data_IF_367242105706
#
_entry.id   IF_367242105706
#
_cell.length_a   1.000
_cell.length_b   1.000
_cell.length_c   1.000
_cell.angle_alpha   90.00
_cell.angle_beta   90.00
_cell.angle_gamma   90.00
#
_symmetry.space_group_name_H-M   'P 1'
#
loop_
_entity.id
_entity.type
_entity.pdbx_description
1 polymer ?
#
# COMPACT_ATOMS: atom_id res chain seq x y z
N UNK A 1 20.76 -40.22 -10.02
CA UNK A 1 20.84 -39.35 -8.83
C UNK A 1 19.67 -38.63 -8.71
N UNK A 2 19.21 -38.09 -7.48
CA UNK A 2 17.86 -37.12 -7.80
C UNK A 2 18.59 -35.93 -7.57
N UNK A 3 17.76 -35.04 -8.42
CA UNK A 3 18.20 -33.93 -8.64
C UNK A 3 17.70 -32.48 -7.40
N UNK A 4 18.62 -31.76 -7.29
CA UNK A 4 18.04 -30.74 -6.10
C UNK A 4 17.14 -30.05 -6.27
N UNK A 5 16.42 -29.66 -5.41
CA UNK A 5 15.23 -28.53 -5.50
C UNK A 5 15.43 -27.42 -6.49
N UNK A 6 16.98 -26.56 -6.41
CA UNK A 6 17.36 -25.78 -6.43
C UNK A 6 18.25 -25.86 -8.43
N UNK A 7 17.68 -27.14 -8.68
CA UNK A 7 18.56 -27.78 -9.97
C UNK A 7 17.81 -26.69 -11.00
N UNK A 8 19.03 -26.13 -11.61
CA UNK A 8 18.44 -25.24 -12.84
C UNK A 8 17.55 -25.99 -14.16
N UNK A 9 17.89 -27.12 -14.44
CA UNK A 9 17.31 -27.10 -15.50
C UNK A 9 15.79 -27.84 -15.09
N UNK A 10 15.42 -28.48 -13.32
CA UNK A 10 14.09 -28.71 -12.88
C UNK A 10 13.11 -27.18 -12.70
N UNK A 11 14.29 -26.34 -12.44
CA UNK A 11 13.65 -25.22 -12.25
C UNK A 11 13.22 -24.37 -13.33
N UNK A 12 13.59 -24.43 -14.93
CA UNK A 12 13.62 -23.94 -16.08
C UNK A 12 12.41 -24.42 -16.57
N UNK A 13 12.49 -26.19 -16.09
CA UNK A 13 11.07 -26.77 -16.16
C UNK A 13 9.66 -26.49 -15.87
N UNK A 14 10.02 -25.75 -14.52
CA UNK A 14 8.96 -25.37 -13.59
C UNK A 14 8.04 -24.52 -14.23
N UNK A 15 9.41 -22.88 -14.50
CA UNK A 15 9.01 -21.71 -15.39
C UNK A 15 8.23 -22.35 -16.27
N UNK A 16 8.85 -22.88 -17.68
CA UNK A 16 7.77 -23.10 -18.38
C UNK A 16 6.29 -23.36 -17.94
N UNK A 17 5.97 -24.32 -17.15
CA UNK A 17 4.74 -25.15 -17.05
C UNK A 17 3.92 -23.85 -16.27
N UNK A 18 4.45 -23.05 -15.33
CA UNK A 18 3.83 -22.30 -14.66
C UNK A 18 3.38 -20.72 -15.39
N UNK A 19 4.47 -20.19 -15.54
CA UNK A 19 4.93 -18.86 -16.49
C UNK A 19 4.58 -18.35 -17.64
N UNK A 20 4.39 -19.58 -18.88
CA UNK A 20 3.94 -19.42 -19.89
C UNK A 20 2.70 -19.54 -20.08
N UNK A 21 2.76 -17.86 -21.29
CA UNK A 21 1.27 -17.39 -21.40
C UNK A 21 0.34 -18.87 -21.56
N UNK A 22 0.25 -19.82 -22.11
CA UNK A 22 -0.70 -20.96 -22.83
C UNK A 22 -0.88 -21.97 -21.22
N UNK A 23 -0.24 -22.28 -20.47
CA UNK A 23 -0.17 -22.82 -19.31
C UNK A 23 -1.57 -22.89 -18.42
N UNK A 24 -1.79 -24.21 -17.77
CA UNK A 24 -3.81 -24.32 -16.93
C UNK A 24 -3.09 -22.93 -15.59
N UNK A 25 -1.40 -23.38 -15.57
CA UNK A 25 -1.37 -22.35 -14.48
C UNK A 25 -1.28 -20.74 -14.36
N UNK A 26 -1.11 -20.40 -15.60
CA UNK A 26 -1.42 -18.81 -15.79
C UNK A 26 -2.78 -18.76 -15.86
N UNK A 27 -3.17 -19.60 -16.73
CA UNK A 27 -4.48 -19.23 -16.89
C UNK A 27 -5.82 -19.17 -15.38
N UNK A 28 -5.39 -20.48 -14.93
CA UNK A 28 -6.01 -20.02 -13.71
C UNK A 28 -5.69 -19.23 -12.48
N UNK A 29 -4.79 -19.17 -12.42
CA UNK A 29 -4.20 -17.75 -11.84
C UNK A 29 -4.60 -16.66 -12.25
N UNK A 30 -4.77 -16.41 -13.63
CA UNK A 30 -5.35 -14.82 -14.02
C UNK A 30 -7.03 -14.57 -13.88
N UNK A 31 -7.46 -16.04 -14.09
CA UNK A 31 -8.85 -16.20 -13.73
C UNK A 31 -9.18 -15.76 -12.22
N UNK A 32 -8.32 -16.15 -11.60
CA UNK A 32 -8.69 -15.85 -10.10
C UNK A 32 -8.50 -14.57 -9.79
N UNK A 33 -7.33 -13.66 -10.73
CA UNK A 33 -7.03 -12.22 -10.46
C UNK A 33 -8.34 -11.33 -10.47
N UNK A 34 -8.79 -11.66 -11.87
CA UNK A 34 -9.93 -11.01 -12.43
C UNK A 34 -11.31 -11.22 -11.01
N UNK A 35 -11.50 -12.35 -10.78
CA UNK A 35 -12.70 -12.74 -10.35
C UNK A 35 -12.45 -11.54 -8.78
N UNK A 36 -11.33 -11.91 -8.18
CA UNK A 36 -10.87 -10.59 -7.08
C UNK A 36 -10.84 -9.22 -6.95
N UNK A 37 -10.66 -9.01 -8.43
CA UNK A 37 -11.18 -7.60 -8.92
C UNK A 37 -12.19 -6.93 -9.31
N UNK A 38 -12.74 -7.99 -9.34
CA UNK A 38 -14.18 -7.64 -9.61
C UNK A 38 -15.22 -7.59 -8.58
N UNK A 39 -14.61 -8.56 -7.06
CA UNK A 39 -15.45 -8.98 -6.24
C UNK A 39 -14.53 -7.24 -5.57
N UNK A 40 -13.66 -6.86 -5.32
CA UNK A 40 -12.72 -5.65 -4.98
C UNK A 40 -13.28 -4.56 -5.05
N UNK A 41 -14.30 -4.15 -6.44
CA UNK A 41 -14.85 -3.16 -7.02
C UNK A 41 -16.03 -3.21 -6.48
N UNK A 42 -16.63 -4.47 -6.72
CA UNK A 42 -18.32 -4.85 -6.10
C UNK A 42 -18.23 -3.92 -4.71
N UNK A 43 -17.33 -4.60 -3.87
CA UNK A 43 -17.44 -4.49 -2.56
C UNK A 43 -17.14 -2.87 -2.30
N UNK A 44 -16.45 -2.32 -3.14
CA UNK A 44 -15.68 -0.98 -2.67
C UNK A 44 -17.22 0.21 -2.97
N UNK A 45 -18.12 -0.49 -4.36
CA UNK A 45 -19.21 0.48 -4.81
C UNK A 45 -20.38 0.32 -3.52
N UNK A 46 -20.64 -0.72 -3.10
CA UNK A 46 -21.46 -1.19 -1.99
C UNK A 46 -20.96 -0.39 -0.57
N UNK A 47 -20.02 -0.23 0.10
CA UNK A 47 -19.50 0.25 0.32
C UNK A 47 -19.66 2.04 0.74
N UNK A 48 -19.32 2.34 -0.81
CA UNK A 48 -19.64 3.94 -0.77
C UNK A 48 -21.36 3.96 -0.73
N UNK A 49 -21.86 3.26 -1.23
CA UNK A 49 -23.64 3.21 -1.41
C UNK A 49 -23.93 2.97 0.17
N UNK A 50 -23.54 2.68 0.88
CA UNK A 50 -23.53 2.38 2.32
C UNK A 50 -23.33 4.14 3.33
N UNK A 51 -22.25 4.03 2.93
CA UNK A 51 -21.49 5.37 3.23
C UNK A 51 -22.57 6.94 2.98
N UNK A 52 -23.16 6.84 1.93
CA UNK A 52 -23.86 7.95 1.46
C UNK A 52 -25.72 7.74 1.58
N UNK A 53 -25.58 6.83 2.41
CA UNK A 53 -27.18 6.61 3.02
C UNK A 53 -26.50 7.25 4.46
N UNK A 54 -25.55 6.65 5.17
CA UNK A 54 -25.60 7.06 6.20
C UNK A 54 -25.43 8.58 6.45
N UNK A 55 -24.39 9.16 5.42
CA UNK A 55 -24.55 10.82 5.66
C UNK A 55 -25.39 11.39 5.61
N UNK A 56 -26.22 11.23 4.66
CA UNK A 56 -27.81 11.85 4.81
C UNK A 56 -28.33 12.02 6.19
N UNK A 57 -28.57 11.19 7.27
CA UNK A 57 -28.21 10.81 8.34
C UNK A 57 -27.48 11.54 9.67
N UNK A 58 -26.53 12.15 9.06
CA UNK A 58 -24.94 12.78 9.74
C UNK A 58 -24.78 13.71 9.44
N UNK A 59 -25.79 15.24 8.77
CA UNK A 59 -25.00 16.27 8.88
C UNK A 59 -25.38 17.08 10.32
N UNK A 60 -24.31 16.77 11.34
CA UNK A 60 -23.70 17.56 12.49
C UNK A 60 -23.28 18.83 12.02
N UNK A 61 -23.83 19.78 12.79
CA UNK A 61 -23.95 21.36 12.21
C UNK A 61 -22.36 21.38 12.92
N UNK A 62 -21.35 21.55 11.88
CA UNK A 62 -19.38 21.98 11.88
C UNK A 62 -19.73 23.07 11.55
N UNK A 63 -20.17 24.63 11.99
CA UNK A 63 -19.71 25.53 11.72
C UNK A 63 -18.58 26.65 12.99
N UNK A 64 -17.49 25.41 13.45
CA UNK A 64 -15.74 26.33 13.85
C UNK A 64 -14.87 25.74 13.04
N UNK A 65 -15.01 26.30 11.90
CA UNK A 65 -13.59 26.27 11.15
C UNK A 65 -12.25 26.54 11.93
N UNK A 66 -11.35 25.45 12.68
CA UNK A 66 -10.59 25.38 13.17
C UNK A 66 -9.38 25.37 11.99
N UNK A 67 -8.45 26.91 12.02
CA UNK A 67 -7.53 26.33 10.91
C UNK A 67 -6.26 25.30 11.51
N UNK A 68 -6.50 23.99 11.01
CA UNK A 68 -5.33 23.24 11.25
C UNK A 68 -4.26 22.87 10.07
N UNK A 69 -4.27 24.23 9.67
CA UNK A 69 -2.93 24.31 8.57
C UNK A 69 -1.82 24.21 8.99
N UNK A 70 -1.21 25.05 10.13
CA UNK A 70 -0.26 24.83 10.78
C UNK A 70 0.14 23.28 11.90
N UNK A 71 -0.76 21.98 11.91
CA UNK A 71 -0.18 21.19 12.76
C UNK A 71 0.18 20.17 12.03
N UNK A 72 0.22 19.85 10.74
CA UNK A 72 0.75 18.94 9.98
C UNK A 72 2.35 19.11 9.64
N UNK A 73 2.47 20.54 9.57
CA UNK A 73 3.75 20.69 8.91
C UNK A 73 5.22 21.31 9.59
N UNK A 74 4.53 21.25 11.29
CA UNK A 74 4.97 22.38 11.97
C UNK A 74 6.21 21.25 12.81
N UNK A 75 5.97 19.85 13.37
CA UNK A 75 6.64 19.01 13.97
C UNK A 75 7.99 18.88 12.95
N UNK A 76 8.39 18.61 11.85
CA UNK A 76 9.73 18.04 10.73
C UNK A 76 10.66 19.53 10.98
N UNK A 77 9.37 20.64 10.49
CA UNK A 77 9.90 21.62 11.18
C UNK A 77 11.08 22.27 11.93
N UNK A 78 10.23 21.89 12.89
CA UNK A 78 11.17 22.44 14.76
C UNK A 78 11.73 21.36 14.69
N UNK A 79 11.89 19.73 14.51
CA UNK A 79 12.53 18.53 14.99
C UNK A 79 13.95 19.25 14.39
N UNK A 80 13.92 19.40 12.82
CA UNK A 80 15.11 19.78 12.11
C UNK A 80 15.54 21.03 12.58
N UNK A 81 15.29 22.01 12.65
CA UNK A 81 16.00 22.93 13.67
C UNK A 81 16.35 22.58 15.02
N UNK A 82 15.96 22.05 15.63
CA UNK A 82 16.26 21.48 16.72
C UNK A 82 17.29 20.80 17.00
N UNK A 83 17.66 19.66 15.74
CA UNK A 83 18.60 18.93 16.13
C UNK A 83 19.52 19.50 15.27
N UNK A 84 20.06 20.50 14.56
CA UNK A 84 20.75 20.93 13.40
C UNK A 84 20.77 21.87 15.08
N UNK A 85 20.51 22.72 15.42
CA UNK A 85 21.23 23.45 16.71
C UNK A 85 21.85 22.49 17.88
N UNK A 86 21.21 21.35 18.49
CA UNK A 86 21.86 20.42 19.12
C UNK A 86 23.17 20.09 18.41
N UNK A 87 23.92 20.05 17.36
CA UNK A 87 25.08 19.89 16.08
C UNK A 87 26.14 20.55 16.64
N UNK A 88 25.77 22.26 17.09
CA UNK A 88 27.18 23.44 16.52
C UNK A 88 27.57 23.34 18.07
N UNK A 89 27.52 22.30 18.68
CA UNK A 89 28.44 22.18 20.11
C UNK A 89 29.12 20.82 20.05
N UNK A 90 29.19 20.00 19.27
CA UNK A 90 29.44 18.24 19.44
C UNK A 90 30.79 18.80 18.14
N UNK A 91 31.83 18.61 18.01
CA UNK A 91 32.93 18.19 17.35
C UNK A 91 33.36 19.72 16.31
N UNK A 92 33.98 20.85 17.07
CA UNK A 92 35.47 21.09 16.25
C UNK A 92 36.29 20.72 17.78
N UNK A 93 36.70 19.69 17.58
CA UNK A 93 37.75 19.26 18.04
C UNK A 93 38.75 19.82 17.66
N UNK A 94 39.83 20.75 17.95
CA UNK A 94 40.98 21.30 17.67
C UNK A 94 42.06 19.72 17.65
#
# INVERSE_FOLDING_TARGET
MAHSARSKSKLKSKSIKVTAKNSDYAKTAEARRQRLAEKARENLLKQKAKDAKDDDDMKMDVEKNVSTSGWRKSRTSTYKKNKASKRKNKTMKF
#
